data_IF_563908788934
#
_entry.id   IF_563908788934
#
_cell.length_a   1.000
_cell.length_b   1.000
_cell.length_c   1.000
_cell.angle_alpha   90.00
_cell.angle_beta   90.00
_cell.angle_gamma   90.00
#
_symmetry.space_group_name_H-M   'P 1'
#
loop_
_entity.id
_entity.type
_entity.pdbx_description
1 polymer ?
#
# COMPACT_ATOMS: atom_id res chain seq x y z
N UNK A 1 5.11 -4.21 2.41
CA UNK A 1 4.81 -4.43 3.16
C UNK A 1 4.70 -3.90 4.52
N UNK A 2 3.86 -4.41 5.34
CA UNK A 2 2.87 -3.30 6.60
C UNK A 2 3.41 -4.05 7.93
N UNK A 3 3.91 -3.34 8.92
CA UNK A 3 4.58 -3.57 10.53
C UNK A 3 3.24 -3.12 11.26
N UNK A 4 2.53 -4.29 11.98
CA UNK A 4 1.75 -4.06 13.18
C UNK A 4 2.35 -4.31 14.45
N UNK A 5 3.20 -3.72 15.01
CA UNK A 5 4.38 -3.55 16.14
C UNK A 5 3.48 -3.96 17.49
N UNK A 6 2.32 -3.30 17.63
CA UNK A 6 1.68 -3.51 18.71
C UNK A 6 0.53 -4.90 18.72
N UNK A 7 1.04 -5.86 17.66
CA UNK A 7 0.88 -7.11 17.33
C UNK A 7 1.47 -8.47 16.94
N UNK A 8 3.37 -7.44 17.00
CA UNK A 8 4.02 -8.30 16.84
C UNK A 8 3.97 -9.08 15.22
N UNK A 9 3.29 -8.88 14.24
CA UNK A 9 3.28 -9.28 12.86
C UNK A 9 3.69 -8.23 12.11
N UNK A 10 4.30 -8.99 10.93
CA UNK A 10 4.73 -8.44 10.11
C UNK A 10 4.08 -8.87 8.74
N UNK A 11 3.03 -7.94 7.82
CA UNK A 11 2.28 -8.52 6.27
C UNK A 11 3.10 -8.41 5.25
N UNK A 12 2.96 -9.63 4.56
CA UNK A 12 3.86 -9.37 3.12
C UNK A 12 3.44 -9.78 2.01
N UNK A 13 3.35 -9.93 1.05
CA UNK A 13 2.79 -10.85 -0.35
C UNK A 13 4.21 -11.55 -0.59
N UNK A 14 4.20 -12.89 -0.54
CA UNK A 14 5.69 -13.35 -0.86
C UNK A 14 5.64 -15.04 -1.54
N UNK A 15 6.31 -15.32 -2.04
CA UNK A 15 6.45 -16.74 -2.90
C UNK A 15 6.24 -17.06 -4.28
N UNK A 16 6.19 -17.91 -4.74
CA UNK A 16 5.94 -17.39 -6.11
C UNK A 16 4.65 -17.73 -6.76
N UNK A 17 3.18 -18.18 -5.50
CA UNK A 17 2.10 -17.41 -5.77
C UNK A 17 1.50 -16.44 -5.27
N UNK A 18 2.63 -15.02 -5.07
CA UNK A 18 1.96 -14.33 -4.57
C UNK A 18 0.71 -14.36 -3.11
N UNK A 19 1.39 -15.01 -2.49
CA UNK A 19 0.73 -15.26 -0.78
C UNK A 19 0.81 -14.42 -0.21
N UNK A 20 -0.01 -13.79 0.56
CA UNK A 20 -0.50 -13.04 1.45
C UNK A 20 0.11 -13.43 2.85
N UNK A 21 1.42 -13.08 3.10
CA UNK A 21 1.42 -13.61 4.88
C UNK A 21 2.09 -13.38 5.83
N UNK A 22 1.32 -13.82 6.97
CA UNK A 22 1.97 -12.94 8.24
C UNK A 22 3.08 -13.45 9.06
N UNK A 23 3.98 -12.96 9.17
CA UNK A 23 5.31 -13.67 10.16
C UNK A 23 5.45 -12.68 11.20
N UNK A 24 5.54 -13.48 12.61
CA UNK A 24 6.16 -12.84 13.63
C UNK A 24 7.31 -12.17 13.47
N UNK A 25 7.71 -10.85 14.00
CA UNK A 25 8.50 -9.80 14.23
C UNK A 25 9.49 -10.92 14.97
N UNK A 26 9.21 -11.28 16.47
CA UNK A 26 10.20 -11.91 17.38
C UNK A 26 10.50 -12.86 16.74
N UNK A 27 9.50 -13.36 16.17
CA UNK A 27 10.51 -15.12 15.05
C UNK A 27 11.66 -14.48 14.12
N UNK A 28 10.96 -13.22 13.31
CA UNK A 28 12.61 -12.60 12.26
C UNK A 28 13.27 -12.08 13.35
N UNK A 29 13.10 -11.25 14.20
CA UNK A 29 14.46 -10.88 15.22
C UNK A 29 15.25 -12.31 15.32
N UNK A 30 14.33 -12.89 16.39
CA UNK A 30 15.51 -14.21 16.44
C UNK A 30 16.02 -15.01 15.30
N UNK A 31 15.48 -14.84 13.91
CA UNK A 31 16.34 -15.54 12.99
C UNK A 31 17.65 -14.84 12.66
N UNK A 32 17.10 -13.31 12.27
CA UNK A 32 17.45 -12.82 11.23
C UNK A 32 18.98 -11.76 13.00
N UNK A 33 18.64 -11.65 13.51
CA UNK A 33 19.84 -10.71 14.58
C UNK A 33 20.19 -12.11 15.03
N UNK A 34 20.24 -13.04 15.98
CA UNK A 34 20.52 -13.79 16.65
C UNK A 34 20.98 -15.03 16.42
N UNK A 35 20.62 -15.41 14.84
CA UNK A 35 21.14 -16.64 14.20
C UNK A 35 20.86 -17.99 15.17
N UNK A 36 19.54 -17.87 15.74
CA UNK A 36 19.38 -18.96 16.76
C UNK A 36 19.26 -20.42 15.69
N UNK A 37 19.33 -21.19 15.80
CA UNK A 37 19.39 -22.26 14.94
C UNK A 37 18.20 -23.39 15.12
N UNK A 38 17.59 -22.99 16.84
CA UNK A 38 16.39 -23.76 17.06
C UNK A 38 15.24 -23.09 16.14
N UNK A 39 14.84 -21.54 16.05
CA UNK A 39 13.96 -20.72 15.19
C UNK A 39 13.86 -21.68 14.03
N UNK A 40 14.51 -21.91 13.53
CA UNK A 40 14.30 -22.91 11.90
C UNK A 40 13.56 -23.90 11.68
N UNK A 41 13.81 -24.56 13.09
CA UNK A 41 12.56 -25.53 13.25
C UNK A 41 10.91 -25.71 13.57
N UNK A 42 10.69 -24.05 13.55
CA UNK A 42 9.78 -23.42 13.55
C UNK A 42 9.12 -22.56 12.81
N UNK A 43 8.16 -22.99 12.16
CA UNK A 43 6.83 -21.77 11.39
C UNK A 43 7.00 -20.36 11.75
N UNK A 44 7.64 -19.66 11.44
CA UNK A 44 7.21 -18.35 11.87
C UNK A 44 6.78 -17.43 11.00
N UNK A 45 5.85 -17.93 10.32
CA UNK A 45 4.38 -17.44 9.56
C UNK A 45 3.13 -18.08 9.28
N UNK A 46 2.29 -17.37 9.04
CA UNK A 46 0.97 -17.97 8.56
C UNK A 46 0.58 -17.82 7.41
N UNK A 47 -0.27 -18.37 6.64
CA UNK A 47 -0.65 -17.55 5.45
C UNK A 47 -2.35 -17.02 6.03
N UNK A 48 -2.32 -15.60 5.24
CA UNK A 48 -3.87 -14.93 5.46
C UNK A 48 -4.73 -16.19 4.17
N UNK A 49 -5.66 -16.67 4.69
CA UNK A 49 -6.73 -17.20 3.99
C UNK A 49 -5.77 -18.58 3.01
N UNK A 50 -6.64 -19.29 1.89
CA UNK A 50 -6.13 -19.84 1.05
C UNK A 50 -5.75 -19.08 -0.42
N UNK A 51 -5.73 -18.31 -0.78
CA UNK A 51 -6.00 -16.95 -1.82
C UNK A 51 -4.53 -17.06 -1.95
N UNK A 52 -4.70 -16.87 -3.59
CA UNK A 52 -3.07 -17.27 -4.58
C UNK A 52 -3.03 -15.80 -5.46
N UNK A 53 -1.84 -15.14 -5.78
CA UNK A 53 -2.27 -13.64 -6.62
C UNK A 53 -2.67 -12.67 -6.19
N UNK A 54 -2.43 -12.65 -5.00
CA UNK A 54 -2.66 -11.06 -4.21
C UNK A 54 -1.82 -9.88 -4.98
N UNK A 55 -2.51 -8.71 -5.82
CA UNK A 55 -2.24 -7.37 -6.35
C UNK A 55 -1.46 -6.57 -5.59
N UNK A 56 -2.22 -6.03 -4.36
CA UNK A 56 -2.37 -5.11 -3.43
C UNK A 56 -2.90 -5.82 -2.08
N UNK A 57 -2.85 -5.28 -1.03
CA UNK A 57 -3.47 -5.38 0.17
C UNK A 57 -2.89 -3.83 0.94
N UNK A 58 -4.07 -3.80 2.34
CA UNK A 58 -3.78 -2.96 2.72
C UNK A 58 -4.27 -3.18 4.25
N UNK A 59 -3.81 -2.95 4.93
CA UNK A 59 -4.70 -3.07 6.52
C UNK A 59 -4.71 -1.48 7.27
N UNK A 60 -6.05 -1.41 7.27
CA UNK A 60 -6.79 -0.32 7.94
C UNK A 60 -7.05 -0.43 9.40
N UNK A 61 -6.74 0.74 10.49
CA UNK A 61 -6.73 0.56 11.45
C UNK A 61 -7.96 1.03 12.05
N UNK A 62 -8.94 0.75 12.51
CA UNK A 62 -10.20 1.64 12.78
C UNK A 62 -10.50 1.50 14.60
N UNK A 63 -10.71 2.23 15.18
CA UNK A 63 -10.75 2.24 16.94
C UNK A 63 -9.47 1.28 17.33
N UNK A 64 -10.07 -0.11 17.97
CA UNK A 64 -9.79 -1.46 18.52
C UNK A 64 -9.33 -2.56 17.26
N UNK A 65 -10.25 -2.02 16.12
CA UNK A 65 -10.53 -3.55 15.08
C UNK A 65 -9.19 -2.79 14.12
N UNK A 66 -8.76 -4.08 13.31
CA UNK A 66 -8.20 -3.75 12.14
C UNK A 66 -8.42 -5.14 10.93
N UNK A 67 -8.70 -4.03 10.26
CA UNK A 67 -9.17 -4.68 8.57
C UNK A 67 -8.05 -5.17 7.95
N UNK A 68 -8.15 -5.71 6.97
CA UNK A 68 -6.99 -6.27 6.17
C UNK A 68 -7.44 -6.53 4.90
N UNK A 69 -7.84 -5.32 4.06
CA UNK A 69 -8.46 -5.57 2.54
C UNK A 69 -7.27 -5.84 1.20
N UNK A 70 -7.66 -7.12 0.58
CA UNK A 70 -6.80 -7.34 -0.61
C UNK A 70 -7.44 -7.78 -1.89
N UNK A 71 -6.91 -6.69 -2.42
CA UNK A 71 -7.13 -7.16 -4.20
C UNK A 71 -6.26 -8.37 -4.70
N UNK A 72 -7.24 -9.15 -4.80
CA UNK A 72 -6.92 -10.26 -5.81
C UNK A 72 -6.93 -9.56 -8.07
N UNK A 73 -7.11 -10.91 -8.72
CA UNK A 73 -6.99 -10.50 -9.82
C UNK A 73 -8.50 -9.98 -10.29
N UNK A 74 -9.65 -11.26 -10.45
CA UNK A 74 -10.83 -10.42 -10.02
C UNK A 74 -11.95 -10.44 -8.94
N UNK A 75 -11.21 -10.31 -7.88
CA UNK A 75 -12.13 -10.17 -6.25
C UNK A 75 -11.00 -8.90 -5.39
N UNK A 76 -12.14 -8.86 -4.16
CA UNK A 76 -11.48 -7.73 -3.35
C UNK A 76 -11.90 -8.98 -1.88
N UNK A 77 -11.28 -9.04 -1.06
CA UNK A 77 -11.33 -9.80 0.36
C UNK A 77 -11.11 -9.15 1.28
N UNK A 78 -11.88 -8.87 2.37
CA UNK A 78 -11.97 -8.18 3.81
C UNK A 78 -11.79 -9.28 4.76
N UNK A 79 -11.20 -9.09 5.68
CA UNK A 79 -10.08 -9.59 6.73
C UNK A 79 -10.64 -8.49 7.78
N UNK A 80 -10.60 -9.10 8.85
CA UNK A 80 -10.73 -8.92 10.93
C UNK A 80 -10.00 -9.47 11.30
N UNK A 81 -8.96 -8.85 11.85
CA UNK A 81 -8.09 -9.21 13.01
C UNK A 81 -8.89 -9.71 14.48
N UNK A 82 -8.90 -11.06 14.74
CA UNK A 82 -9.77 -11.97 16.10
C UNK A 82 -8.43 -11.57 17.13
N UNK A 83 -8.91 -11.24 17.82
CA UNK A 83 -8.05 -11.06 19.14
C UNK A 83 -7.89 -12.87 19.50
N UNK A 84 -7.15 -13.09 21.14
CA UNK A 84 -7.68 -14.52 21.73
C UNK A 84 -8.34 -14.74 22.12
N UNK A 85 -9.01 -15.87 21.36
CA UNK A 85 -7.77 -17.14 21.29
C UNK A 85 -7.05 -17.08 20.01
N UNK A 86 -7.99 -16.44 18.93
CA UNK A 86 -7.95 -17.10 17.41
C UNK A 86 -6.23 -16.32 17.49
N UNK A 87 -6.00 -15.04 17.54
CA UNK A 87 -5.21 -14.33 17.47
C UNK A 87 -4.36 -14.07 15.63
N UNK A 88 -5.62 -14.18 14.97
CA UNK A 88 -5.21 -14.30 13.22
C UNK A 88 -6.46 -13.18 12.83
N UNK A 89 -6.26 -12.95 11.25
CA UNK A 89 -7.04 -12.24 10.46
C UNK A 89 -8.05 -13.63 10.24
N UNK A 90 -9.63 -13.19 10.51
CA UNK A 90 -10.13 -13.98 10.29
C UNK A 90 -10.96 -13.30 8.66
N UNK A 91 -11.93 -13.94 7.92
CA UNK A 91 -12.26 -13.70 6.80
C UNK A 91 -13.59 -12.90 7.24
N UNK A 92 -13.63 -11.37 6.40
CA UNK A 92 -15.13 -10.88 6.95
C UNK A 92 -15.96 -11.05 5.58
N UNK A 93 -15.28 -10.85 4.56
CA UNK A 93 -16.48 -10.57 3.59
C UNK A 93 -15.46 -10.81 2.34
N UNK A 94 -16.47 -11.50 0.78
CA UNK A 94 -15.85 -11.50 -0.10
C UNK A 94 -16.30 -10.82 -1.43
N UNK A 95 -15.88 -10.07 -2.58
CA UNK A 95 -16.39 -9.74 -3.21
C UNK A 95 -15.78 -10.42 -4.82
N UNK A 96 -16.33 -11.17 -5.40
CA UNK A 96 -15.67 -11.88 -6.59
C UNK A 96 -16.45 -11.03 -7.59
N UNK A 97 -16.13 -11.40 -8.71
CA UNK A 97 -16.86 -11.28 -10.32
C UNK A 97 -16.66 -9.59 -10.80
N UNK A 98 -15.99 -8.48 -9.84
CA UNK A 98 -15.72 -7.39 -10.01
C UNK A 98 -15.52 -6.98 -11.59
N UNK A 99 -16.56 -5.85 -11.54
CA UNK A 99 -16.42 -4.94 -13.62
C UNK A 99 -15.26 -4.60 -13.74
N UNK A 100 -14.45 -4.52 -12.96
CA UNK A 100 -12.89 -3.88 -13.33
C UNK A 100 -12.24 -4.58 -12.06
N UNK A 101 -10.86 -4.76 -12.93
CA UNK A 101 -9.83 -5.69 -12.35
C UNK A 101 -9.52 -4.69 -11.48
N UNK A 102 -8.75 -5.05 -9.89
CA UNK A 102 -8.68 -4.05 -9.02
C UNK A 102 -7.08 -4.20 -9.05
N UNK A 103 -6.14 -3.03 -9.10
CA UNK A 103 -4.81 -3.39 -9.11
C UNK A 103 -4.30 -2.61 -7.72
N UNK A 104 -5.22 -1.63 -7.20
CA UNK A 104 -5.39 -1.01 -5.69
C UNK A 104 -6.35 -0.93 -4.75
N UNK A 105 -6.18 -1.24 -3.34
CA UNK A 105 -7.22 -0.95 -2.40
C UNK A 105 -7.12 -0.03 -1.41
N UNK A 106 -7.95 0.52 -0.76
CA UNK A 106 -8.27 0.95 0.34
C UNK A 106 -9.81 0.72 1.10
N UNK A 107 -9.84 1.17 2.11
CA UNK A 107 -11.18 0.97 2.98
C UNK A 107 -11.01 1.61 3.71
N UNK A 108 -12.45 2.42 4.45
CA UNK A 108 -13.01 3.75 4.92
C UNK A 108 -14.12 2.84 6.09
N UNK A 109 -13.97 3.47 7.25
CA UNK A 109 -14.78 3.44 8.21
C UNK A 109 -15.67 4.69 8.44
N UNK A 110 -16.83 4.70 7.85
CA UNK A 110 -17.91 5.72 8.18
C UNK A 110 -19.01 5.76 9.18
N UNK A 111 -19.64 6.65 9.09
CA UNK A 111 -20.38 7.11 10.82
C UNK A 111 -21.34 5.80 10.56
N UNK A 112 -21.64 5.33 11.91
CA UNK A 112 -22.12 4.30 11.99
C UNK A 112 -21.73 2.59 11.50
N UNK A 113 -20.58 3.06 11.37
CA UNK A 113 -19.64 2.10 11.34
C UNK A 113 -19.56 1.27 9.85
N UNK A 114 -20.02 1.90 8.85
CA UNK A 114 -20.69 1.57 7.66
C UNK A 114 -18.90 0.90 6.88
N UNK A 115 -18.68 -0.23 6.16
CA UNK A 115 -17.91 0.10 5.71
C UNK A 115 -17.48 -0.08 4.19
N UNK A 116 -16.70 0.92 3.42
CA UNK A 116 -16.52 0.85 2.19
C UNK A 116 -15.29 0.49 1.24
N UNK A 117 -14.95 -0.18 0.87
CA UNK A 117 -13.77 -0.63 -0.04
C UNK A 117 -13.75 0.47 -1.25
N UNK A 118 -12.82 1.00 -1.13
CA UNK A 118 -12.27 1.40 -2.42
C UNK A 118 -11.17 1.02 -3.31
N UNK A 119 -11.40 1.12 -5.07
CA UNK A 119 -10.65 0.34 -5.61
C UNK A 119 -9.90 1.00 -7.09
N UNK A 120 -8.81 1.20 -6.95
CA UNK A 120 -8.28 1.72 -8.25
C UNK A 120 -8.06 0.19 -9.60
N UNK A 121 -9.18 0.69 -10.46
CA UNK A 121 -8.30 -0.10 -11.63
C UNK A 121 -7.92 0.34 -13.17
N UNK A 122 -7.76 -0.12 -14.10
CA UNK A 122 -7.42 0.27 -15.11
C UNK A 122 -8.13 0.99 -16.00
N UNK A 123 -9.65 1.37 -14.99
CA UNK A 123 -10.55 2.42 -15.84
C UNK A 123 -11.03 3.32 -14.95
N UNK A 124 -10.19 3.35 -13.89
CA UNK A 124 -10.92 4.48 -12.74
C UNK A 124 -11.04 4.17 -11.74
N UNK A 125 -11.75 4.80 -10.79
CA UNK A 125 -11.77 4.35 -9.31
C UNK A 125 -13.28 3.74 -8.98
N UNK A 126 -13.43 3.01 -7.91
CA UNK A 126 -14.57 2.12 -7.58
C UNK A 126 -14.98 2.08 -6.27
N UNK A 127 -16.47 1.83 -5.98
CA UNK A 127 -16.44 1.55 -4.29
C UNK A 127 -17.59 0.50 -4.05
N UNK A 128 -17.03 -0.17 -3.04
CA UNK A 128 -17.88 -1.29 -2.91
C UNK A 128 -18.62 -1.05 -1.26
N UNK A 129 -19.53 -1.12 -1.16
CA UNK A 129 -20.30 -1.10 0.04
C UNK A 129 -20.62 -2.24 0.22
N UNK A 130 -19.85 -2.33 1.75
CA UNK A 130 -19.28 -3.64 2.18
C UNK A 130 -20.43 -4.53 2.76
N UNK A 131 -21.41 -3.90 3.31
CA UNK A 131 -22.62 -4.74 4.29
C UNK A 131 -23.23 -5.10 2.69
N UNK A 132 -23.76 -4.13 2.11
CA UNK A 132 -24.79 -4.72 0.63
C UNK A 132 -24.12 -5.25 -0.31
N UNK A 133 -22.88 -5.26 -0.57
CA UNK A 133 -21.79 -5.88 -1.63
C UNK A 133 -22.07 -5.40 -3.02
N UNK A 134 -22.95 -3.95 -3.12
CA UNK A 134 -23.22 -3.08 -4.09
C UNK A 134 -22.09 -2.26 -4.74
N UNK A 135 -21.79 -2.61 -5.79
CA UNK A 135 -20.29 -1.97 -6.17
C UNK A 135 -20.81 -0.56 -7.22
N UNK A 136 -20.47 0.68 -7.48
CA UNK A 136 -20.37 1.56 -8.16
C UNK A 136 -18.64 2.34 -8.79
N UNK A 137 -18.96 2.93 -9.38
CA UNK A 137 -17.85 4.06 -9.67
C UNK A 137 -17.97 5.51 -8.94
N UNK A 138 -16.61 5.74 -8.78
CA UNK A 138 -16.41 6.83 -8.11
C UNK A 138 -15.99 7.66 -8.55
N UNK A 139 -14.72 8.03 -9.63
CA UNK A 139 -14.08 8.51 -10.58
C UNK A 139 -13.89 7.49 -11.89
N UNK A 140 -14.02 7.88 -12.77
CA UNK A 140 -13.63 7.68 -14.20
C UNK A 140 -13.42 8.86 -15.08
N UNK A 141 -12.05 9.13 -15.25
CA UNK A 141 -11.81 10.27 -16.10
C UNK A 141 -11.93 10.14 -17.32
N UNK A 142 -12.59 10.73 -18.04
CA UNK A 142 -13.61 11.36 -19.32
C UNK A 142 -12.73 11.78 -20.10
N UNK A 143 -11.22 12.18 -20.01
CA UNK A 143 -10.69 12.72 -20.74
C UNK A 143 -9.22 11.88 -21.31
N UNK A 144 -9.20 10.70 -20.72
CA UNK A 144 -7.98 9.78 -21.38
C UNK A 144 -9.03 8.85 -21.49
N UNK A 145 -9.07 8.01 -23.12
CA UNK A 145 -9.56 7.37 -23.65
C UNK A 145 -8.98 5.86 -23.79
N UNK A 146 -7.56 5.50 -23.04
CA UNK A 146 -7.07 4.95 -22.19
C UNK A 146 -7.23 3.89 -21.31
N UNK A 147 -6.06 2.93 -21.07
CA UNK A 147 -5.99 2.45 -19.24
C UNK A 147 -5.91 3.29 -18.69
N UNK A 148 -5.97 3.73 -17.27
CA UNK A 148 -5.00 5.10 -16.24
C UNK A 148 -4.82 3.60 -15.38
N UNK A 149 -3.04 4.60 -15.23
CA UNK A 149 -2.60 3.81 -13.82
C UNK A 149 -2.88 4.35 -12.52
N UNK A 150 -3.67 3.90 -11.78
CA UNK A 150 -3.70 4.23 -10.14
C UNK A 150 -2.47 4.12 -9.21
N UNK A 151 -2.19 5.52 -8.72
CA UNK A 151 -1.03 5.34 -7.86
C UNK A 151 -1.64 5.18 -6.47
N UNK A 152 -2.63 6.20 -5.78
CA UNK A 152 -2.66 6.08 -4.76
C UNK A 152 -4.70 6.44 -4.51
N UNK A 153 -4.85 6.02 -3.00
CA UNK A 153 -6.05 6.46 -2.88
C UNK A 153 -5.68 6.79 -1.08
N UNK A 154 -5.78 8.07 -1.33
CA UNK A 154 -5.70 8.88 0.28
C UNK A 154 -6.92 9.51 0.94
N UNK A 155 -7.37 8.46 1.71
CA UNK A 155 -8.66 9.03 2.98
C UNK A 155 -7.88 10.84 3.10
N UNK A 156 -8.94 11.86 3.51
CA UNK A 156 -8.64 12.82 4.52
C UNK A 156 -8.83 12.62 5.62
N UNK A 157 -7.81 13.01 6.86
CA UNK A 157 -8.28 12.64 7.90
C UNK A 157 -8.71 14.14 8.10
N UNK A 158 -9.17 15.60 7.71
CA UNK A 158 -9.57 16.02 8.35
C UNK A 158 -11.74 15.87 8.08
N UNK A 159 -11.59 15.29 7.12
CA UNK A 159 -12.76 14.76 6.81
C UNK A 159 -13.87 13.45 7.38
N UNK A 160 -12.82 13.05 8.19
CA UNK A 160 -13.59 11.24 9.07
C UNK A 160 -12.91 10.43 8.29
N UNK A 161 -12.39 10.45 6.59
CA UNK A 161 -12.12 9.72 5.90
C UNK A 161 -13.48 9.65 4.78
N UNK A 162 -14.22 10.70 4.63
CA UNK A 162 -15.47 10.70 3.75
C UNK A 162 -15.11 11.09 2.73
N UNK A 163 -13.73 11.97 2.57
CA UNK A 163 -13.01 12.96 1.02
C UNK A 163 -12.13 11.93 1.41
N UNK A 164 -11.58 11.60 -0.39
CA UNK A 164 -10.34 10.86 -0.38
C UNK A 164 -9.74 12.29 -1.92
N UNK A 165 -8.52 12.04 -2.01
CA UNK A 165 -7.54 11.65 -2.64
C UNK A 165 -7.17 11.19 -3.74
N UNK A 166 -8.08 10.85 -4.85
CA UNK A 166 -7.36 9.73 -5.97
C UNK A 166 -6.38 10.44 -6.80
N UNK A 167 -5.26 9.49 -6.94
CA UNK A 167 -4.14 10.17 -7.98
C UNK A 167 -3.66 8.71 -8.98
N UNK A 168 -4.16 9.58 -10.13
CA UNK A 168 -3.41 8.45 -11.18
C UNK A 168 -3.06 9.43 -12.51
N UNK A 169 -2.33 8.97 -13.03
CA UNK A 169 -1.37 9.25 -14.38
C UNK A 169 -0.67 10.18 -13.08
N UNK A 170 -0.28 11.75 -13.85
CA UNK A 170 0.08 12.63 -13.43
C UNK A 170 -0.45 13.44 -12.71
N UNK A 171 -1.89 13.17 -12.69
CA UNK A 171 -2.96 14.14 -12.02
C UNK A 171 -3.78 13.01 -10.64
N UNK A 172 -4.49 13.96 -10.08
CA UNK A 172 -5.03 13.57 -8.45
C UNK A 172 -6.70 14.82 -8.46
N UNK A 173 -7.47 14.00 -8.29
CA UNK A 173 -9.03 14.45 -7.51
C UNK A 173 -9.15 14.61 -6.95
N UNK A 174 -10.19 15.08 -5.97
CA UNK A 174 -10.71 15.17 -4.66
C UNK A 174 -11.88 14.95 -4.97
N UNK A 175 -12.52 13.67 -4.48
CA UNK A 175 -14.01 13.49 -4.58
C UNK A 175 -14.25 12.47 -2.77
N UNK A 176 -15.37 12.99 -2.73
CA UNK A 176 -16.15 11.57 -1.86
C UNK A 176 -16.14 10.62 -2.07
N UNK A 177 -16.49 9.64 -0.80
CA UNK A 177 -16.97 8.03 -1.45
C UNK A 177 -18.33 7.69 -1.64
N UNK A 178 -18.74 8.99 -2.47
CA UNK A 178 -20.44 8.78 -3.28
C UNK A 178 -19.87 9.44 -4.77
N UNK A 179 -18.37 9.76 -5.31
CA UNK A 179 -17.79 10.11 -6.60
C UNK A 179 -18.17 11.41 -6.48
N UNK A 180 -18.82 12.24 -5.26
CA UNK A 180 -18.92 13.40 -6.15
C UNK A 180 -17.27 14.66 -5.89
N UNK A 181 -16.73 15.37 -6.67
CA UNK A 181 -16.11 16.44 -6.76
C UNK A 181 -16.18 17.17 -5.64
N UNK A 182 -15.23 17.56 -4.33
CA UNK A 182 -15.09 18.02 -3.53
C UNK A 182 -14.36 19.61 -3.41
N UNK A 183 -13.37 19.64 -4.12
CA UNK A 183 -12.49 20.16 -4.93
C UNK A 183 -12.78 20.67 -6.21
N UNK A 184 -12.75 22.11 -6.65
CA UNK A 184 -12.25 22.35 -8.05
C UNK A 184 -10.98 22.25 -8.20
N UNK A 185 -9.71 22.02 -7.56
CA UNK A 185 -8.65 22.10 -7.58
C UNK A 185 -8.02 20.66 -8.33
N UNK A 186 -7.49 20.45 -9.34
CA UNK A 186 -7.00 19.54 -9.92
C UNK A 186 -5.64 19.30 -9.36
N UNK A 187 -5.23 18.54 -9.19
CA UNK A 187 -3.59 18.12 -8.33
C UNK A 187 -2.83 17.63 -9.74
N UNK A 188 -1.54 18.40 -10.03
CA UNK A 188 -1.08 17.86 -11.38
C UNK A 188 0.52 17.91 -11.16
N UNK A 189 1.32 17.11 -11.53
CA UNK A 189 2.54 16.59 -10.79
C UNK A 189 3.18 16.82 -12.36
N UNK A 190 4.49 17.64 -12.19
CA UNK A 190 5.46 17.81 -13.41
C UNK A 190 5.69 16.91 -14.41
N UNK A 191 5.61 15.36 -13.61
CA UNK A 191 5.74 14.11 -14.42
C UNK A 191 5.00 12.94 -13.94
N UNK A 192 4.95 12.12 -14.46
CA UNK A 192 3.61 10.76 -13.83
C UNK A 192 4.55 10.08 -12.85
N UNK A 193 4.03 10.14 -11.73
CA UNK A 193 4.79 9.59 -10.21
C UNK A 193 4.75 7.99 -10.27
N UNK A 194 5.98 7.14 -9.85
CA UNK A 194 5.78 6.12 -9.54
C UNK A 194 5.23 5.66 -8.36
N UNK A 195 5.53 6.40 -7.20
CA UNK A 195 4.63 6.31 -6.29
C UNK A 195 4.53 7.99 -5.54
N UNK A 196 3.21 7.26 -4.90
CA UNK A 196 2.31 8.65 -4.24
C UNK A 196 2.49 8.23 -2.60
N UNK A 197 2.73 9.46 -1.73
CA UNK A 197 2.24 9.31 -0.11
C UNK A 197 1.82 10.45 0.04
N UNK A 198 1.27 10.51 1.03
CA UNK A 198 0.69 11.25 1.92
C UNK A 198 1.59 11.42 2.97
N UNK A 199 2.35 12.54 3.24
CA UNK A 199 2.97 12.96 4.73
C UNK A 199 2.19 14.17 6.13
N UNK A 200 2.68 13.50 7.28
CA UNK A 200 1.52 14.16 8.20
C UNK A 200 1.33 15.61 8.45
N UNK A 201 2.29 16.31 8.03
CA UNK A 201 2.22 17.89 7.53
C UNK A 201 0.71 18.51 6.20
N UNK A 202 -0.22 16.88 5.83
CA UNK A 202 -1.32 17.69 5.37
C UNK A 202 -0.03 17.62 3.60
N UNK A 203 0.25 17.29 3.49
CA UNK A 203 1.45 17.72 2.10
C UNK A 203 0.99 15.96 1.92
N UNK A 204 1.25 15.99 0.15
CA UNK A 204 1.27 14.83 -0.78
C UNK A 204 2.75 14.73 -1.58
N UNK A 205 3.27 13.52 -1.53
CA UNK A 205 4.81 13.51 -1.79
C UNK A 205 4.63 12.69 -3.13
N UNK A 206 4.92 12.88 -4.89
CA UNK A 206 4.79 12.48 -5.56
C UNK A 206 6.36 12.22 -6.30
N UNK A 207 6.77 10.66 -6.16
CA UNK A 207 7.78 10.24 -6.52
C UNK A 207 7.79 10.17 -8.37
N UNK A 208 8.93 10.98 -8.97
CA UNK A 208 9.10 11.19 -10.27
C UNK A 208 10.39 10.57 -10.49
N UNK A 209 10.58 9.91 -11.77
CA UNK A 209 11.69 9.75 -12.52
C UNK A 209 13.42 10.37 -12.42
N UNK A 210 12.89 11.72 -12.82
CA UNK A 210 13.73 12.97 -11.93
C UNK A 210 13.51 13.36 -11.31
N UNK A 211 12.47 13.72 -10.48
CA UNK A 211 12.34 14.76 -9.41
C UNK A 211 11.26 13.90 -8.23
N UNK A 212 11.31 14.63 -7.33
CA UNK A 212 10.41 14.02 -5.86
C UNK A 212 9.78 15.57 -5.86
N UNK A 213 8.26 15.20 -5.58
CA UNK A 213 7.56 16.76 -5.64
C UNK A 213 7.05 16.85 -4.27
N UNK A 214 6.51 17.85 -3.67
CA UNK A 214 5.60 17.93 -2.30
C UNK A 214 4.85 18.49 -3.13
N UNK A 215 3.66 18.30 -2.63
CA UNK A 215 2.19 19.64 -2.76
C UNK A 215 1.46 19.85 -1.67
N UNK A 216 0.86 20.71 -1.64
CA UNK A 216 0.01 20.87 -0.48
C UNK A 216 -1.47 19.86 -1.17
N UNK A 217 -1.94 19.19 -0.10
CA UNK A 217 -3.40 18.73 -0.22
C UNK A 217 -4.14 19.30 -0.29
N UNK A 218 -4.31 20.74 0.65
CA UNK A 218 -5.50 21.61 0.10
C UNK A 218 -5.89 22.50 -0.65
N UNK A 219 -4.69 23.04 -1.30
CA UNK A 219 -4.36 23.89 -2.45
C UNK A 219 -4.16 23.21 -3.63
N UNK A 220 -3.08 22.47 -3.62
CA UNK A 220 -2.72 21.85 -4.64
C UNK A 220 -1.31 22.25 -5.27
N UNK A 221 -0.63 23.65 -4.51
CA UNK A 221 0.48 24.67 -4.82
C UNK A 221 1.55 23.57 -4.03
N UNK A 222 2.80 23.93 -5.26
CA UNK A 222 4.02 22.75 -5.51
C UNK A 222 4.89 23.61 -3.59
N UNK A 223 4.89 22.87 -2.84
CA UNK A 223 5.41 23.21 -1.72
C UNK A 223 7.14 23.09 -1.85
N UNK A 224 8.05 21.84 -2.47
CA UNK A 224 8.90 21.54 -2.45
C UNK A 224 9.42 20.95 -4.24
N UNK A 225 10.62 20.69 -4.24
CA UNK A 225 10.95 19.64 -5.44
C UNK A 225 12.72 19.33 -5.13
N UNK A 226 12.69 17.90 -5.02
CA UNK A 226 13.75 17.39 -4.96
C UNK A 226 14.09 16.58 -6.07
N UNK A 227 15.33 17.54 -6.57
CA UNK A 227 15.97 16.70 -8.41
C UNK A 227 16.79 15.75 -7.90
N UNK A 228 16.67 14.17 -8.67
CA UNK A 228 17.60 13.18 -8.55
C UNK A 228 18.48 12.58 -9.69
N UNK A 229 19.27 12.19 -9.69
CA UNK A 229 19.95 12.07 -11.27
C UNK A 229 19.54 10.42 -11.79
N UNK A 230 19.22 9.77 -10.69
CA UNK A 230 18.37 8.28 -10.75
C UNK A 230 17.69 7.67 -9.91
N UNK A 231 16.48 7.45 -10.21
CA UNK A 231 15.36 6.67 -9.50
C UNK A 231 15.62 5.54 -9.78
N UNK A 232 16.12 4.44 -9.06
CA UNK A 232 15.83 3.16 -9.08
C UNK A 232 14.14 2.72 -8.45
N UNK A 233 13.21 3.00 -9.11
CA UNK A 233 12.32 2.09 -8.38
C UNK A 233 11.74 2.39 -6.91
N UNK A 234 12.03 3.89 -6.45
CA UNK A 234 12.02 3.32 -4.84
C UNK A 234 10.44 3.80 -4.42
N UNK A 235 10.36 2.85 -3.79
CA UNK A 235 8.72 2.58 -3.18
C UNK A 235 9.11 3.20 -1.53
N UNK A 236 7.95 3.94 -1.86
CA UNK A 236 7.76 4.42 -0.25
C UNK A 236 7.65 2.98 0.95
N UNK A 237 8.68 2.77 1.75
CA UNK A 237 8.59 1.39 2.67
C UNK A 237 7.72 1.56 4.08
N UNK A 238 8.08 2.66 4.89
CA UNK A 238 7.03 3.11 5.69
C UNK A 238 7.31 4.80 6.53
N UNK A 239 6.22 5.22 7.25
CA UNK A 239 6.65 6.27 8.06
C UNK A 239 6.54 6.18 9.67
N UNK A 240 7.96 6.20 9.98
CA UNK A 240 7.88 5.93 11.74
C UNK A 240 8.68 7.38 12.37
N UNK A 241 7.37 7.99 13.18
CA UNK A 241 7.90 9.12 13.84
C UNK A 241 8.59 10.31 12.69
N UNK A 242 7.76 10.81 12.50
CA UNK A 242 7.64 11.87 10.77
C UNK A 242 8.82 11.71 9.98
N UNK A 243 9.46 10.88 10.15
CA UNK A 243 10.70 10.56 8.89
C UNK A 243 10.11 9.39 8.25
N UNK A 244 10.28 9.80 6.54
CA UNK A 244 10.09 9.35 5.75
C UNK A 244 11.07 8.43 5.43
N UNK A 245 10.92 6.80 5.16
CA UNK A 245 11.85 5.86 5.07
C UNK A 245 11.93 5.26 3.36
N UNK A 246 12.64 5.97 2.58
CA UNK A 246 13.02 5.50 1.54
C UNK A 246 13.52 3.96 1.60
N UNK A 247 13.71 3.35 0.16
CA UNK A 247 14.52 1.66 0.50
C UNK A 247 14.49 1.22 -0.83
N UNK A 248 15.93 1.04 -1.34
CA UNK A 248 16.27 0.65 -2.60
C UNK A 248 15.91 -1.23 -2.54
N UNK A 249 15.52 -1.33 -3.47
CA UNK A 249 15.21 -2.84 -3.66
C UNK A 249 16.31 -3.35 -4.58
N UNK A 250 17.30 -4.02 -4.13
CA UNK A 250 18.10 -4.42 -4.95
C UNK A 250 17.76 -5.56 -5.12
N UNK A 251 17.23 -5.98 -6.78
CA UNK A 251 17.55 -7.04 -7.16
C UNK A 251 18.57 -7.66 -7.69
N UNK A 252 19.62 -8.26 -6.70
CA UNK A 252 20.54 -9.26 -7.70
C UNK A 252 20.33 -9.47 -8.31
N UNK A 253 20.14 -9.30 -9.52
CA UNK A 253 20.30 -10.76 -11.33
C UNK A 253 21.61 -11.99 -10.82
N UNK A 254 20.80 -12.45 -10.83
CA UNK A 254 22.24 -13.91 -10.93
C UNK A 254 23.24 -13.73 -11.46
N UNK A 255 24.48 -13.97 -10.40
CA UNK A 255 25.64 -13.52 -10.79
C UNK A 255 26.74 -14.69 -9.25
N UNK A 256 27.26 -15.57 -9.66
CA UNK A 256 27.83 -16.28 -8.64
C UNK A 256 29.30 -14.77 -8.53
N UNK A 257 29.44 -15.88 -6.30
CA UNK A 257 30.61 -14.78 -5.83
C UNK A 257 31.93 -14.78 -7.15
N UNK A 258 32.81 -14.19 -7.46
CA UNK A 258 33.93 -14.37 -8.24
C UNK A 258 34.88 -15.23 -6.87
N UNK A 259 36.14 -15.64 -7.57
CA UNK A 259 36.74 -15.93 -6.59
C UNK A 259 37.53 -15.30 -5.98
N UNK A 260 38.24 -15.94 -4.60
CA UNK A 260 39.08 -15.13 -3.60
C UNK A 260 40.46 -14.52 -4.13
N UNK A 261 40.37 -12.74 -4.20
CA UNK A 261 41.91 -12.37 -4.32
C UNK A 261 42.51 -12.61 -2.76
N UNK A 262 43.99 -12.49 -2.70
CA UNK A 262 44.54 -12.90 -1.54
C UNK A 262 44.87 -11.40 -0.30
N UNK A 263 45.46 -11.80 0.51
CA UNK A 263 45.16 -11.30 1.98
C UNK A 263 46.82 -10.27 1.52
N UNK A 264 46.25 -8.94 1.93
CA UNK A 264 47.19 -8.16 1.67
C UNK A 264 48.58 -8.40 3.12
N UNK A 265 49.76 -8.23 2.40
CA UNK A 265 51.00 -8.95 3.71
C UNK A 265 50.84 -7.66 4.23
N UNK A 266 51.73 -7.73 5.63
CA UNK A 266 51.66 -7.13 6.65
C UNK A 266 53.69 -6.92 6.35
N UNK A 267 53.79 -5.57 5.70
CA UNK A 267 55.19 -4.94 6.62
C UNK A 267 55.07 -4.55 8.08
N UNK A 268 56.01 -4.30 8.64
CA UNK A 268 56.41 -4.24 9.81
C UNK A 268 56.75 -2.45 10.19
#
# INVERSE_FOLDING_TARGET
MDVLEGLNLLTTISGKRNKLRVYYLSWLRNKILRNDPEVEKKQGWTTVGEMEGCVHYRVVKYERIKFLVIALRCSVEVYAWAPKPYHKFMAFKSFGDLPHRPLLVELTVEEGQRLKVIYGSGAGFHAIDVDSGNTYDVYVPVHIQSQVTPHAIIFLPETGGLEMLLCYEDEGVYVNTYGRITKDVVLQWGETPTSVAYICSNQIMGWGEKAIEIRSVETGHLDGVFMHKRAQRLKFLCERNDKVGGGAFFMRGGGGPPPGGPPPARDS
#
